data_IF_036647971070
#
_entry.id   IF_036647971070
#
_cell.length_a   1.000
_cell.length_b   1.000
_cell.length_c   1.000
_cell.angle_alpha   90.00
_cell.angle_beta   90.00
_cell.angle_gamma   90.00
#
_symmetry.space_group_name_H-M   'P 1'
#
loop_
_entity.id
_entity.type
_entity.pdbx_description
1 polymer ?
#
# COMPACT_ATOMS: atom_id res chain seq x y z
N UNK A 1 -11.16 25.23 20.87
CA UNK A 1 -9.75 24.38 20.73
C UNK A 1 -10.09 23.33 19.89
N UNK A 2 -9.21 23.22 19.18
CA UNK A 2 -9.49 21.60 18.55
C UNK A 2 -8.50 20.85 18.89
N UNK A 3 -8.65 20.21 20.03
CA UNK A 3 -7.84 18.99 20.68
C UNK A 3 -6.63 17.89 19.42
N UNK A 4 -5.51 17.79 19.36
CA UNK A 4 -4.90 17.33 18.43
C UNK A 4 -5.05 15.99 18.96
N UNK A 5 -5.24 14.71 17.60
CA UNK A 5 -6.23 13.79 17.78
C UNK A 5 -5.07 12.86 18.47
N UNK A 6 -5.14 12.03 18.79
CA UNK A 6 -4.28 10.76 19.11
C UNK A 6 -4.50 9.75 17.32
N UNK A 7 -2.83 10.10 17.42
CA UNK A 7 -2.41 8.75 16.02
C UNK A 7 -1.70 7.70 16.69
N UNK A 8 -2.18 6.55 16.50
CA UNK A 8 -1.25 5.41 16.42
C UNK A 8 -0.70 5.27 15.04
N UNK A 9 0.40 4.93 14.97
CA UNK A 9 1.50 4.49 13.58
C UNK A 9 1.54 3.01 14.16
N UNK A 10 0.96 2.17 13.45
CA UNK A 10 1.08 0.40 13.13
C UNK A 10 2.45 0.03 12.15
N UNK A 11 3.74 -0.61 12.61
CA UNK A 11 4.52 -1.15 11.96
C UNK A 11 3.86 -2.08 11.84
N UNK A 12 4.31 -3.41 10.70
CA UNK A 12 4.71 -4.69 11.01
C UNK A 12 5.74 -4.91 10.53
N UNK A 13 6.46 -6.08 11.68
CA UNK A 13 8.02 -6.40 11.17
C UNK A 13 8.22 -7.43 11.30
N UNK A 14 8.45 -8.05 10.34
CA UNK A 14 9.43 -9.57 10.34
C UNK A 14 10.69 -9.68 9.66
N UNK A 15 11.99 -9.94 10.71
CA UNK A 15 12.85 -9.73 10.12
C UNK A 15 13.94 -8.43 9.75
N UNK A 16 13.52 -7.42 9.68
CA UNK A 16 13.79 -6.14 8.95
C UNK A 16 14.93 -5.57 10.45
N UNK A 17 15.74 -6.12 10.91
CA UNK A 17 16.94 -5.65 11.78
C UNK A 17 17.58 -4.60 11.19
N UNK A 18 18.01 -4.46 9.80
CA UNK A 18 18.29 -3.45 9.05
C UNK A 18 17.57 -2.05 9.14
N UNK A 19 16.44 -2.05 9.07
CA UNK A 19 15.79 -1.34 8.42
C UNK A 19 14.97 -0.11 9.84
N UNK A 20 14.53 -1.59 10.79
CA UNK A 20 13.70 -1.03 11.79
C UNK A 20 13.52 -0.07 12.53
N UNK A 21 15.00 0.40 13.06
CA UNK A 21 15.27 1.60 14.15
C UNK A 21 15.24 2.45 13.18
N UNK A 22 15.62 2.94 12.08
CA UNK A 22 15.24 3.96 10.97
C UNK A 22 13.86 4.23 10.69
N UNK A 23 13.11 3.10 10.67
CA UNK A 23 11.78 3.49 10.01
C UNK A 23 11.10 3.99 11.86
N UNK A 24 11.17 3.43 12.98
CA UNK A 24 10.89 3.88 14.01
C UNK A 24 11.25 5.71 14.80
N UNK A 25 12.43 5.87 14.04
CA UNK A 25 13.17 6.59 14.44
C UNK A 25 11.95 8.13 13.25
N UNK A 26 11.94 7.59 12.20
CA UNK A 26 11.25 8.05 11.27
C UNK A 26 9.97 8.52 11.42
N UNK A 27 9.57 8.37 12.15
CA UNK A 27 7.84 8.34 12.79
C UNK A 27 7.91 8.97 13.96
N UNK A 28 8.72 8.71 15.12
CA UNK A 28 9.25 9.65 15.98
C UNK A 28 9.29 11.40 15.74
N UNK A 29 10.12 11.56 14.59
CA UNK A 29 10.24 12.45 14.33
C UNK A 29 9.36 13.31 13.41
N UNK A 30 8.03 13.04 13.55
CA UNK A 30 6.87 14.01 13.68
C UNK A 30 6.73 14.34 14.39
N UNK A 31 6.99 14.47 15.75
CA UNK A 31 6.99 15.39 16.74
C UNK A 31 5.18 15.83 17.02
N UNK A 32 4.60 14.71 16.65
CA UNK A 32 3.00 14.79 16.89
C UNK A 32 2.79 14.79 17.74
N UNK A 33 2.00 15.80 18.78
CA UNK A 33 1.53 15.56 20.28
C UNK A 33 0.98 14.55 20.78
N UNK A 34 0.25 13.76 20.42
CA UNK A 34 -0.56 12.21 20.71
C UNK A 34 -0.03 11.74 19.63
N UNK A 35 1.13 11.18 19.87
CA UNK A 35 1.60 10.05 19.19
C UNK A 35 1.82 8.45 19.68
N UNK A 36 1.42 7.39 19.16
CA UNK A 36 1.46 6.52 20.03
C UNK A 36 2.02 5.25 18.64
N UNK A 37 3.32 4.46 18.50
CA UNK A 37 3.64 3.73 17.68
C UNK A 37 3.57 2.22 18.72
N UNK A 38 3.04 1.33 17.34
CA UNK A 38 2.76 -0.12 17.59
C UNK A 38 3.76 -0.61 17.13
N UNK A 39 4.36 -1.63 17.29
CA UNK A 39 5.08 -2.39 16.31
C UNK A 39 4.84 -3.89 16.68
N UNK A 40 4.53 -4.14 15.35
CA UNK A 40 4.23 -6.11 15.79
C UNK A 40 4.98 -6.83 14.78
N UNK A 41 5.54 -7.24 15.91
CA UNK A 41 7.22 -8.39 15.55
C UNK A 41 6.65 -9.51 15.13
N UNK A 42 6.66 -10.15 13.55
CA UNK A 42 5.33 -11.28 13.46
C UNK A 42 6.78 -12.39 13.23
N UNK A 43 7.34 -12.57 14.48
CA UNK A 43 8.17 -13.82 14.87
C UNK A 43 9.48 -13.52 13.87
N UNK A 44 9.55 -12.48 13.96
CA UNK A 44 11.10 -12.62 13.18
C UNK A 44 12.25 -13.19 13.89
N UNK A 45 13.29 -13.80 13.48
CA UNK A 45 14.43 -14.71 13.62
C UNK A 45 16.03 -13.82 14.16
N UNK A 46 15.52 -12.62 13.49
CA UNK A 46 17.00 -11.38 13.55
C UNK A 46 16.94 -10.81 14.77
N UNK A 47 17.54 -10.12 14.90
CA UNK A 47 17.92 -8.95 15.91
C UNK A 47 16.52 -8.01 16.11
N UNK A 48 15.68 -7.66 15.19
CA UNK A 48 14.16 -7.01 15.31
C UNK A 48 13.78 -6.56 16.49
N UNK A 49 13.40 -7.46 17.10
CA UNK A 49 12.60 -6.90 18.51
C UNK A 49 13.51 -7.11 19.59
N UNK A 50 14.88 -7.32 20.18
CA UNK A 50 15.98 -6.79 20.35
C UNK A 50 16.77 -5.03 20.62
N UNK A 51 16.22 -4.71 19.31
CA UNK A 51 16.70 -3.78 18.50
C UNK A 51 15.59 -2.81 18.92
N UNK A 52 14.82 -3.25 18.79
CA UNK A 52 13.37 -1.82 19.11
C UNK A 52 13.45 -1.93 20.33
N UNK A 53 13.54 -2.88 21.12
CA UNK A 53 13.72 -3.13 22.83
C UNK A 53 14.37 -2.22 23.57
N UNK A 54 15.90 -2.13 22.90
CA UNK A 54 16.62 -1.19 23.38
C UNK A 54 17.38 -0.18 22.58
N UNK A 55 16.50 0.31 21.76
CA UNK A 55 16.23 1.51 21.23
C UNK A 55 15.08 2.35 21.33
N UNK A 56 13.80 2.00 21.55
CA UNK A 56 13.11 3.08 21.81
C UNK A 56 11.64 2.24 23.11
N UNK A 57 12.65 2.12 24.24
CA UNK A 57 11.48 2.08 25.73
C UNK A 57 9.98 2.32 25.56
N UNK A 58 9.73 3.68 24.69
CA UNK A 58 8.39 4.14 24.98
C UNK A 58 7.48 3.61 23.59
N UNK A 59 7.82 2.29 22.44
CA UNK A 59 7.20 2.18 21.25
C UNK A 59 7.02 0.76 22.38
N UNK A 60 5.50 0.63 22.02
CA UNK A 60 4.67 -0.63 21.89
C UNK A 60 5.29 -1.54 21.11
N UNK A 61 6.00 -2.72 21.49
CA UNK A 61 6.11 -3.96 20.94
C UNK A 61 4.98 -4.94 21.16
N UNK A 62 4.72 -5.35 19.93
CA UNK A 62 3.80 -6.53 20.32
C UNK A 62 4.02 -8.40 19.34
N UNK A 63 4.71 -9.03 19.76
CA UNK A 63 5.13 -10.38 19.47
C UNK A 63 4.51 -11.53 19.38
N UNK A 64 4.15 -12.01 17.81
CA UNK A 64 3.39 -13.42 17.68
C UNK A 64 4.04 -14.08 16.68
N UNK A 65 3.65 -15.22 16.71
CA UNK A 65 3.87 -16.34 15.57
C UNK A 65 3.73 -15.59 14.18
N UNK A 66 4.85 -15.95 13.32
CA UNK A 66 4.62 -15.62 11.76
C UNK A 66 3.47 -15.98 11.28
N UNK A 67 2.57 -15.22 11.14
CA UNK A 67 1.01 -15.12 10.55
C UNK A 67 0.51 -14.52 9.13
N UNK A 68 1.71 -13.24 8.68
CA UNK A 68 2.20 -12.78 7.68
C UNK A 68 1.65 -11.01 8.00
N UNK A 69 1.56 -10.44 6.66
CA UNK A 69 1.72 -8.75 6.92
C UNK A 69 0.46 -8.68 7.66
N UNK A 70 -1.30 -8.96 6.70
CA UNK A 70 -1.97 -8.79 6.75
C UNK A 70 -2.24 -9.08 8.58
N UNK A 71 -2.08 -10.26 9.24
CA UNK A 71 -2.24 -10.55 10.46
C UNK A 71 -1.28 -9.37 11.53
N UNK A 72 -0.43 -9.17 11.08
CA UNK A 72 0.32 -8.40 11.66
C UNK A 72 -0.38 -6.91 11.68
N UNK A 73 -0.61 -6.26 10.86
CA UNK A 73 -1.51 -5.12 10.86
C UNK A 73 -2.82 -4.98 11.38
N UNK A 74 -3.50 -6.19 11.24
CA UNK A 74 -4.77 -6.00 12.23
C UNK A 74 -4.65 -6.56 13.28
N UNK A 75 -3.67 -7.30 14.00
CA UNK A 75 -2.97 -7.33 15.22
C UNK A 75 -2.96 -5.96 15.91
N UNK A 76 -2.23 -4.93 15.07
CA UNK A 76 -1.38 -3.42 15.25
C UNK A 76 -3.11 -2.79 15.61
N UNK A 77 -3.85 -2.97 14.67
CA UNK A 77 -5.04 -2.30 15.02
C UNK A 77 -5.65 -2.12 16.25
N UNK A 78 -5.82 -3.52 16.04
CA UNK A 78 -6.76 -4.09 17.42
C UNK A 78 -5.42 -3.42 18.74
N UNK A 79 -4.78 -3.46 18.91
CA UNK A 79 -3.63 -2.49 19.86
C UNK A 79 -3.80 -1.56 20.26
N UNK A 80 -3.83 -0.87 18.96
CA UNK A 80 -4.04 0.68 18.91
C UNK A 80 -5.00 1.94 19.47
N UNK A 81 -4.73 2.74 20.11
CA UNK A 81 -5.48 3.32 21.14
C UNK A 81 -6.06 4.52 20.21
N UNK A 82 -5.32 5.21 19.35
CA UNK A 82 -5.04 6.23 18.78
C UNK A 82 -7.00 6.22 18.14
N UNK A 83 -7.25 7.53 18.14
CA UNK A 83 -8.65 7.25 17.07
C UNK A 83 -8.24 7.43 15.00
N UNK A 84 -7.00 7.59 15.18
CA UNK A 84 -6.87 7.87 13.75
C UNK A 84 -5.38 6.94 13.35
N UNK A 85 -5.34 5.99 12.37
CA UNK A 85 -4.56 4.95 12.23
C UNK A 85 -3.89 5.58 10.74
N UNK A 86 -2.26 4.70 10.94
CA UNK A 86 -1.49 5.42 10.58
C UNK A 86 -0.30 4.21 9.95
N UNK A 87 -0.27 3.26 8.87
CA UNK A 87 0.70 2.41 8.57
C UNK A 87 2.02 3.02 8.09
N UNK A 88 3.35 2.64 8.38
CA UNK A 88 4.56 2.01 8.01
C UNK A 88 5.12 0.95 7.53
N UNK A 89 5.59 0.40 7.04
CA UNK A 89 6.29 -0.68 6.30
C UNK A 89 7.66 -0.24 6.97
N UNK A 90 8.29 -1.69 7.70
CA UNK A 90 9.45 -1.44 8.44
C UNK A 90 10.87 -1.42 7.93
N UNK A 91 10.34 -1.27 6.49
CA UNK A 91 11.92 -0.90 5.93
C UNK A 91 11.33 0.33 4.98
N UNK A 92 10.41 1.09 5.08
CA UNK A 92 10.00 2.43 4.77
C UNK A 92 10.61 3.62 5.31
N UNK A 93 10.32 4.81 5.18
CA UNK A 93 10.66 6.11 5.71
C UNK A 93 9.78 7.32 5.94
N UNK A 94 9.91 7.74 6.43
CA UNK A 94 8.69 8.87 6.76
C UNK A 94 9.77 10.21 6.32
N UNK A 95 9.10 11.15 5.71
CA UNK A 95 9.37 12.74 5.83
C UNK A 95 9.17 13.21 6.61
N UNK A 96 10.11 14.36 7.24
CA UNK A 96 9.48 15.08 7.89
C UNK A 96 8.04 15.97 7.60
N UNK A 97 7.12 16.06 8.63
CA UNK A 97 5.96 17.10 8.51
C UNK A 97 4.72 16.28 7.73
N UNK A 98 4.94 15.00 7.20
CA UNK A 98 4.20 13.87 7.15
C UNK A 98 2.82 14.08 7.68
N UNK A 99 2.52 13.96 9.05
CA UNK A 99 1.53 13.85 10.24
C UNK A 99 0.49 15.35 9.52
N UNK A 100 0.84 15.70 9.90
CA UNK A 100 0.42 17.27 9.88
C UNK A 100 0.65 17.86 8.64
N UNK A 101 0.63 17.44 7.46
CA UNK A 101 0.16 17.87 6.48
C UNK A 101 -0.93 17.56 6.44
N UNK A 102 -0.96 16.19 6.35
CA UNK A 102 -2.28 15.01 6.40
C UNK A 102 -3.08 15.20 7.43
N UNK A 103 -3.21 15.91 8.49
CA UNK A 103 -4.35 16.16 9.38
C UNK A 103 -4.47 17.86 9.12
N UNK A 104 -3.74 18.87 8.58
CA UNK A 104 -3.95 19.98 7.68
C UNK A 104 -4.89 19.16 6.71
N UNK A 105 -5.20 18.46 5.29
CA UNK A 105 -5.79 18.14 4.77
C UNK A 105 -6.74 17.60 4.90
N UNK A 106 -7.13 16.68 5.88
CA UNK A 106 -8.38 16.09 6.53
C UNK A 106 -9.09 16.98 7.16
N UNK A 107 -8.58 18.01 7.87
CA UNK A 107 -9.01 19.07 9.05
C UNK A 107 -10.07 20.30 7.63
N UNK A 108 -9.62 20.13 6.30
CA UNK A 108 -10.10 21.18 5.40
C UNK A 108 -11.33 20.40 4.83
N UNK A 109 -11.49 19.36 5.02
CA UNK A 109 -12.76 18.93 4.58
C UNK A 109 -13.41 17.46 5.36
N UNK A 110 -14.61 18.29 6.16
CA UNK A 110 -15.48 17.84 7.06
C UNK A 110 -16.06 16.59 6.16
N UNK A 111 -15.53 15.39 7.03
CA UNK A 111 -16.52 13.98 7.11
C UNK A 111 -15.76 12.78 5.73
N UNK A 112 -14.07 13.67 5.61
CA UNK A 112 -13.07 12.80 4.98
C UNK A 112 -12.78 12.37 6.31
N UNK A 113 -12.24 10.68 5.77
CA UNK A 113 -12.06 9.70 7.05
C UNK A 113 -11.25 9.10 6.69
N UNK A 114 -9.93 9.55 5.32
CA UNK A 114 -8.80 8.80 4.96
C UNK A 114 -8.27 9.97 4.30
N UNK A 115 -6.68 9.58 4.39
CA UNK A 115 -5.83 10.49 3.42
C UNK A 115 -4.49 9.81 3.41
N UNK A 116 -3.94 9.96 2.11
CA UNK A 116 -2.73 9.16 1.38
C UNK A 116 -1.74 10.48 1.14
N UNK A 117 -0.54 10.46 1.30
CA UNK A 117 0.59 11.40 0.45
C UNK A 117 1.15 10.10 -0.77
N UNK A 118 1.44 11.64 -1.42
CA UNK A 118 2.56 10.83 -2.45
C UNK A 118 3.79 10.02 -1.74
N UNK A 119 4.66 9.51 -2.46
CA UNK A 119 5.68 8.56 -2.42
C UNK A 119 6.80 8.55 -3.14
N UNK A 120 8.25 8.61 -2.39
CA UNK A 120 9.00 8.07 -3.61
C UNK A 120 9.49 7.28 -3.69
N UNK A 121 10.06 6.64 -4.48
CA UNK A 121 10.81 5.26 -4.65
C UNK A 121 12.41 5.48 -4.26
N UNK A 122 13.06 4.79 -3.46
CA UNK A 122 14.10 5.12 -2.85
C UNK A 122 14.74 3.67 -2.85
N UNK A 123 15.86 3.52 -3.52
CA UNK A 123 16.72 1.98 -4.36
C UNK A 123 18.09 2.41 -3.28
N UNK A 124 18.34 1.73 -2.24
CA UNK A 124 19.21 2.23 -1.14
C UNK A 124 19.34 0.23 -0.46
N UNK A 125 20.30 0.16 0.35
CA UNK A 125 20.63 -1.09 1.35
C UNK A 125 21.09 -0.13 2.32
N UNK A 126 21.12 1.21 2.52
CA UNK A 126 21.62 2.01 3.64
C UNK A 126 20.25 2.44 4.60
N UNK A 127 20.37 2.35 5.92
CA UNK A 127 19.14 2.48 6.86
C UNK A 127 18.79 3.56 6.73
N UNK A 128 19.83 4.86 6.34
CA UNK A 128 18.80 5.89 6.37
C UNK A 128 18.70 6.66 5.24
N UNK A 129 18.71 8.07 4.61
CA UNK A 129 18.41 8.33 3.20
C UNK A 129 19.88 9.35 3.40
N UNK A 130 20.39 9.48 1.99
CA UNK A 130 21.54 10.38 2.16
C UNK A 130 21.33 11.72 2.33
N UNK A 131 21.67 12.92 2.98
CA UNK A 131 21.18 14.28 2.33
C UNK A 131 21.07 14.81 1.07
N UNK A 132 21.91 14.56 0.21
CA UNK A 132 22.03 14.59 -0.95
C UNK A 132 20.86 14.10 -1.64
N UNK A 133 20.36 12.86 -1.59
CA UNK A 133 18.71 12.29 -1.87
C UNK A 133 17.89 13.35 -1.27
N UNK A 134 17.71 13.74 -0.19
CA UNK A 134 16.50 14.16 0.30
C UNK A 134 16.65 15.90 -0.24
N UNK A 135 17.43 16.87 -0.53
CA UNK A 135 18.16 18.01 -1.21
C UNK A 135 17.23 17.67 -2.33
N UNK A 136 18.16 17.08 -3.02
CA UNK A 136 17.19 16.42 -4.52
C UNK A 136 15.43 16.27 -4.41
N UNK A 137 14.61 16.21 -3.35
CA UNK A 137 13.92 15.39 -3.44
C UNK A 137 12.89 16.52 -3.25
N UNK A 138 13.49 17.82 -2.08
CA UNK A 138 12.92 19.06 -1.76
C UNK A 138 13.02 20.30 -2.89
N UNK A 139 14.19 19.92 -3.45
CA UNK A 139 14.35 20.75 -4.83
C UNK A 139 12.70 20.35 -5.82
N UNK A 140 12.69 19.48 -6.15
CA UNK A 140 11.57 19.05 -6.90
C UNK A 140 10.25 19.14 -6.06
N UNK A 141 10.05 19.45 -5.34
CA UNK A 141 8.74 19.42 -4.39
C UNK A 141 8.09 20.40 -4.90
N UNK A 142 8.26 20.94 -5.61
CA UNK A 142 7.33 22.25 -6.20
C UNK A 142 6.50 21.94 -7.67
N UNK A 143 7.32 20.38 -8.09
CA UNK A 143 6.47 20.07 -9.42
C UNK A 143 5.41 19.03 -8.68
N UNK A 144 3.89 19.71 -9.10
CA UNK A 144 3.11 18.95 -8.06
C UNK A 144 2.33 18.12 -9.25
N UNK A 145 3.05 17.67 -10.50
CA UNK A 145 2.68 17.36 -12.19
C UNK A 145 3.00 15.81 -11.63
N UNK A 146 4.43 15.59 -10.79
CA UNK A 146 5.23 14.47 -11.02
C UNK A 146 4.52 13.32 -9.88
N UNK A 147 3.84 14.61 -8.55
CA UNK A 147 3.42 13.72 -7.46
C UNK A 147 1.45 14.05 -7.61
N UNK A 148 1.18 14.23 -9.00
CA UNK A 148 -0.20 14.67 -8.84
C UNK A 148 -1.44 12.86 -8.16
N UNK A 149 -1.86 13.13 -7.63
CA UNK A 149 -2.97 12.34 -7.28
C UNK A 149 -4.57 12.75 -6.88
N UNK A 150 -5.66 11.88 -7.12
CA UNK A 150 -7.10 12.21 -7.24
C UNK A 150 -7.41 12.44 -5.57
N UNK A 151 -8.41 13.77 -5.16
CA UNK A 151 -8.73 13.60 -4.24
C UNK A 151 -10.28 13.07 -4.40
N UNK A 152 -11.01 12.81 -3.15
CA UNK A 152 -12.51 12.68 -3.36
C UNK A 152 -13.24 11.07 -3.40
N UNK A 153 -13.92 10.35 -3.87
CA UNK A 153 -14.91 9.51 -4.22
C UNK A 153 -13.74 8.78 -5.36
N UNK A 154 -12.44 8.22 -4.82
CA UNK A 154 -11.62 7.64 -6.23
C UNK A 154 -11.84 6.23 -6.29
N UNK A 155 -12.96 5.67 -6.02
CA UNK A 155 -12.94 4.32 -6.37
C UNK A 155 -13.01 3.96 -8.04
N UNK A 156 -13.34 4.74 -8.91
CA UNK A 156 -13.09 4.50 -10.59
C UNK A 156 -11.39 4.43 -10.63
N UNK A 157 -10.85 5.18 -10.14
CA UNK A 157 -9.41 5.59 -10.33
C UNK A 157 -8.88 4.14 -9.84
N UNK A 158 -9.31 4.10 -8.45
CA UNK A 158 -9.04 2.61 -7.86
C UNK A 158 -9.09 1.55 -8.65
N UNK A 159 -10.25 1.01 -9.35
CA UNK A 159 -10.14 -0.08 -10.82
C UNK A 159 -9.17 0.04 -11.99
N UNK A 160 -8.46 0.98 -11.32
CA UNK A 160 -7.33 1.45 -12.87
C UNK A 160 -6.05 1.42 -12.32
N UNK A 161 -5.69 1.79 -11.36
CA UNK A 161 -4.48 1.75 -10.59
C UNK A 161 -4.32 1.98 -9.19
N UNK A 162 -3.74 1.35 -8.39
CA UNK A 162 -3.49 0.96 -7.34
C UNK A 162 -2.81 2.29 -6.90
N UNK A 163 -3.41 3.38 -6.61
CA UNK A 163 -2.62 4.20 -6.57
C UNK A 163 -2.13 4.95 -4.96
N UNK A 164 -3.01 4.45 -3.91
CA UNK A 164 -2.74 4.17 -2.29
C UNK A 164 -1.82 3.27 -1.88
N UNK A 165 0.16 3.74 -1.05
CA UNK A 165 0.37 2.66 -0.66
C UNK A 165 0.31 3.26 0.73
N UNK A 166 0.59 1.55 1.74
CA UNK A 166 0.52 1.64 2.99
C UNK A 166 1.21 2.08 3.79
N UNK A 167 2.73 2.64 3.72
CA UNK A 167 3.48 3.59 4.40
C UNK A 167 2.90 5.16 4.49
N UNK A 168 1.99 5.16 3.46
CA UNK A 168 1.38 7.17 3.43
C UNK A 168 0.18 7.11 3.81
N UNK A 169 -0.79 6.31 4.39
CA UNK A 169 -1.70 6.05 4.63
C UNK A 169 -1.96 7.00 5.98
N UNK A 170 -2.90 8.24 6.55
CA UNK A 170 -4.12 8.24 7.74
C UNK A 170 -5.27 8.25 7.52
N UNK A 171 -5.47 6.75 8.15
CA UNK A 171 -7.31 6.52 8.16
C UNK A 171 -7.86 6.62 9.74
N UNK A 172 -9.17 7.02 9.71
CA UNK A 172 -9.97 7.44 11.22
C UNK A 172 -10.60 5.98 11.65
N UNK A 173 -10.32 5.26 12.97
CA UNK A 173 -10.30 4.18 13.19
C UNK A 173 -11.99 3.35 12.87
N UNK A 174 -13.03 4.39 12.70
CA UNK A 174 -14.70 4.19 12.55
C UNK A 174 -14.86 3.47 11.44
N UNK A 175 -13.66 3.76 10.25
CA UNK A 175 -13.70 3.15 8.72
C UNK A 175 -13.53 1.29 8.60
N UNK A 176 -12.71 0.87 9.77
CA UNK A 176 -12.41 -0.68 9.63
C UNK A 176 -13.66 -1.27 10.26
N UNK A 177 -14.51 -0.30 11.40
CA UNK A 177 -15.73 -1.39 11.94
C UNK A 177 -17.09 -0.66 10.65
N UNK A 178 -16.71 -0.46 9.53
CA UNK A 178 -17.68 -0.10 9.00
C UNK A 178 -17.39 -1.07 7.48
N UNK A 179 -15.95 -1.56 6.88
CA UNK A 179 -15.87 -2.14 6.11
C UNK A 179 -14.82 -3.36 6.28
N UNK A 180 -14.46 -3.37 7.55
CA UNK A 180 -13.37 -4.51 8.16
C UNK A 180 -11.94 -3.78 7.86
N UNK A 181 -11.09 -5.05 8.55
CA UNK A 181 -9.82 -5.18 8.41
C UNK A 181 -9.12 -5.50 7.12
N UNK A 182 -7.89 -5.66 7.40
CA UNK A 182 -7.03 -6.61 6.13
C UNK A 182 -7.56 -8.03 5.91
N UNK A 183 -8.02 -8.16 4.70
CA UNK A 183 -8.07 -9.82 4.72
C UNK A 183 -6.85 -10.52 4.43
N UNK A 184 -6.85 -11.35 5.42
CA UNK A 184 -5.64 -12.45 5.38
C UNK A 184 -6.23 -13.34 4.88
N UNK A 185 -6.76 -13.92 3.95
CA UNK A 185 -6.54 -15.04 2.84
C UNK A 185 -5.66 -14.34 1.55
N UNK A 186 -5.31 -12.77 1.38
CA UNK A 186 -4.74 -12.15 0.50
C UNK A 186 -3.23 -12.23 1.05
N UNK A 187 -2.70 -12.92 0.45
CA UNK A 187 -0.67 -13.09 0.75
C UNK A 187 -0.21 -11.35 0.15
N UNK A 188 -0.71 -10.90 -0.69
CA UNK A 188 -0.16 -10.18 -1.58
C UNK A 188 -1.61 -9.08 -1.86
N UNK A 189 -1.62 -8.12 -2.05
CA UNK A 189 -2.76 -7.01 -2.31
C UNK A 189 -3.90 -7.37 -1.39
N UNK A 190 -3.75 -6.77 0.09
CA UNK A 190 -4.22 -6.93 1.03
C UNK A 190 -4.64 -5.62 1.74
N UNK A 191 -4.02 -4.67 1.10
CA UNK A 191 -3.69 -3.46 1.23
C UNK A 191 -4.74 -2.27 -0.05
N UNK A 192 -4.89 -3.18 -1.42
CA UNK A 192 -5.51 -2.84 -2.23
C UNK A 192 -7.03 -3.24 -2.49
N UNK A 193 -7.05 -4.41 -1.57
CA UNK A 193 -8.30 -4.45 -1.39
C UNK A 193 -9.22 -4.07 -0.30
N UNK A 194 -8.20 -3.19 0.59
CA UNK A 194 -9.20 -2.38 1.21
C UNK A 194 -8.77 -1.24 1.06
N UNK A 195 -8.69 -0.62 0.67
CA UNK A 195 -8.48 0.69 0.22
C UNK A 195 -10.19 0.85 -0.76
N UNK A 196 -9.72 -0.28 -1.86
CA UNK A 196 -11.11 -0.32 -2.80
C UNK A 196 -12.34 -0.36 -1.59
N UNK A 197 -12.53 -1.12 -0.26
CA UNK A 197 -13.57 -1.23 0.27
C UNK A 197 -13.36 0.35 1.12
N UNK A 198 -12.60 0.61 1.22
CA UNK A 198 -13.03 2.24 1.80
C UNK A 198 -12.88 3.10 1.26
N UNK A 199 -12.65 3.17 -0.20
CA UNK A 199 -13.40 4.42 -1.10
C UNK A 199 -14.95 4.29 -1.20
N UNK A 200 -15.69 3.09 -0.88
CA UNK A 200 -16.95 3.18 -0.93
C UNK A 200 -17.51 3.54 0.28
N UNK A 201 -16.93 4.27 1.63
CA UNK A 201 -18.01 4.64 2.94
C UNK A 201 -17.09 5.91 3.11
N UNK A 202 -15.98 6.35 2.49
CA UNK A 202 -15.58 7.87 2.98
C UNK A 202 -14.78 8.16 1.33
N UNK A 203 -14.52 9.83 1.27
CA UNK A 203 -13.79 10.39 0.42
C UNK A 203 -11.56 9.96 0.97
N UNK A 204 -11.26 9.51 -0.19
CA UNK A 204 -9.69 9.88 0.41
C UNK A 204 -9.30 10.72 -0.26
N UNK A 205 -8.57 11.53 0.28
CA UNK A 205 -7.53 12.40 0.17
C UNK A 205 -5.99 12.64 0.00
N UNK A 206 -5.91 13.23 -1.38
CA UNK A 206 -4.52 12.73 -1.92
C UNK A 206 -3.63 13.90 -1.34
N UNK A 207 -1.96 14.04 -0.43
CA UNK A 207 -1.64 15.09 -0.21
C UNK A 207 0.02 15.03 -1.62
N UNK A 208 -0.03 15.98 -2.51
CA UNK A 208 0.94 16.17 -3.40
C UNK A 208 2.35 16.32 -3.26
N UNK A 209 2.77 15.77 -2.33
CA UNK A 209 4.32 15.90 -1.88
C UNK A 209 4.32 14.64 -1.29
N UNK A 210 5.71 13.99 -1.37
CA UNK A 210 5.99 12.70 -1.19
C UNK A 210 6.47 12.33 0.07
N UNK A 211 5.93 12.49 1.11
CA UNK A 211 6.06 12.42 3.11
C UNK A 211 6.77 10.67 3.15
N UNK A 212 6.77 9.93 2.32
CA UNK A 212 7.42 8.93 2.07
C UNK A 212 8.34 8.18 1.77
N UNK A 213 9.31 7.34 1.71
CA UNK A 213 10.21 6.84 0.57
C UNK A 213 10.00 5.52 1.08
N UNK A 214 9.56 4.75 -0.39
CA UNK A 214 9.74 3.46 -0.55
C UNK A 214 10.63 2.37 -0.39
N UNK A 215 11.16 2.22 0.08
CA UNK A 215 12.53 1.28 -0.09
C UNK A 215 12.54 0.24 -1.20
N UNK A 216 13.21 0.36 -2.15
CA UNK A 216 13.56 -0.98 -3.28
C UNK A 216 14.68 -1.90 -2.74
N UNK A 217 14.71 -3.01 -2.27
CA UNK A 217 15.72 -4.12 -1.73
C UNK A 217 15.79 -5.32 -2.77
N UNK A 218 16.73 -5.81 -2.61
CA UNK A 218 16.65 -7.12 -3.12
C UNK A 218 15.84 -8.32 -2.74
N UNK A 219 15.52 -8.80 -1.29
CA UNK A 219 14.62 -9.24 -0.60
C UNK A 219 13.22 -8.74 -0.22
N UNK A 220 12.93 -7.09 -1.30
CA UNK A 220 11.95 -6.65 -1.01
C UNK A 220 10.52 -7.69 -1.77
N UNK A 221 9.65 -7.86 -0.67
CA UNK A 221 8.82 -8.93 -1.61
C UNK A 221 7.90 -8.50 -2.46
N UNK A 222 7.84 -8.10 -3.33
CA UNK A 222 7.08 -7.13 -4.46
C UNK A 222 8.17 -7.53 -5.52
N UNK A 223 9.66 -8.13 -5.06
CA UNK A 223 10.32 -9.11 -6.51
C UNK A 223 10.44 -10.45 -6.23
N UNK A 224 9.39 -11.12 -5.39
CA UNK A 224 9.00 -12.48 -5.42
C UNK A 224 8.40 -12.80 -6.85
N UNK A 225 8.58 -14.11 -7.25
CA UNK A 225 7.61 -14.81 -8.21
C UNK A 225 6.28 -14.74 -7.36
N UNK A 226 5.01 -14.26 -7.83
CA UNK A 226 4.04 -14.28 -7.74
C UNK A 226 3.11 -15.68 -8.36
N UNK A 227 2.84 -16.19 -7.26
CA UNK A 227 1.89 -17.24 -8.04
C UNK A 227 0.76 -17.14 -8.35
N UNK A 228 0.07 -15.80 -8.24
CA UNK A 228 -1.41 -15.48 -8.19
C UNK A 228 -1.71 -13.87 -8.86
N UNK A 229 -2.23 -13.99 -9.69
CA UNK A 229 -2.86 -12.35 -9.85
C UNK A 229 -3.52 -11.47 -9.46
N UNK A 230 -2.97 -11.34 -8.18
CA UNK A 230 -3.90 -10.71 -6.90
C UNK A 230 -4.25 -9.57 -7.81
N UNK A 231 -3.32 -8.13 -7.79
CA UNK A 231 -4.24 -7.54 -8.68
C UNK A 231 -5.71 -7.55 -10.05
N UNK A 232 -5.42 -8.40 -10.63
CA UNK A 232 -6.72 -8.85 -10.95
C UNK A 232 -7.83 -9.16 -10.04
N UNK A 233 -7.49 -10.75 -9.19
CA UNK A 233 -8.32 -10.71 -8.30
C UNK A 233 -8.65 -9.87 -7.50
N UNK A 234 -8.15 -8.90 -7.22
CA UNK A 234 -8.67 -7.87 -6.04
C UNK A 234 -9.87 -6.91 -6.70
N UNK A 235 -9.57 -6.68 -8.05
CA UNK A 235 -10.27 -5.87 -8.83
C UNK A 235 -11.57 -6.51 -9.10
N UNK A 236 -11.44 -7.84 -9.84
CA UNK A 236 -12.62 -8.70 -10.06
C UNK A 236 -13.54 -9.14 -9.03
N UNK A 237 -12.93 -9.00 -7.91
CA UNK A 237 -14.24 -9.10 -6.71
C UNK A 237 -15.07 -7.88 -6.46
N UNK A 238 -14.05 -6.62 -6.54
CA UNK A 238 -14.59 -5.27 -6.68
C UNK A 238 -15.73 -5.04 -7.45
N UNK A 239 -15.27 -4.96 -8.66
CA UNK A 239 -16.78 -5.41 -9.66
C UNK A 239 -17.33 -6.31 -9.39
N UNK A 240 -17.37 -7.24 -9.28
CA UNK A 240 -18.72 -8.14 -9.05
C UNK A 240 -19.41 -7.50 -7.65
N UNK A 241 -19.02 -6.91 -6.29
CA UNK A 241 -19.64 -6.25 -5.38
C UNK A 241 -19.88 -5.54 -5.74
N UNK A 242 -19.62 -4.20 -6.85
CA UNK A 242 -19.92 -2.68 -6.50
C UNK A 242 -19.95 -2.71 -8.18
N UNK A 243 -19.97 -3.31 -9.01
CA UNK A 243 -19.71 -2.70 -10.83
C UNK A 243 -18.24 -1.43 -10.72
N UNK A 244 -19.12 -0.32 -11.56
CA UNK A 244 -17.84 0.44 -11.98
C UNK A 244 -18.18 1.94 -10.83
N UNK A 245 -19.24 2.09 -10.76
CA UNK A 245 -19.50 2.87 -10.44
C UNK A 245 -19.49 3.54 -8.70
N UNK A 246 -19.05 4.73 -8.28
CA UNK A 246 -18.30 5.14 -6.81
C UNK A 246 -20.20 5.85 -5.86
N UNK A 247 -19.84 5.88 -5.03
CA UNK A 247 -20.87 6.42 -3.97
C UNK A 247 -21.65 7.45 -4.48
N UNK A 248 -20.66 8.90 -5.18
CA UNK A 248 -20.88 9.92 -5.74
C UNK A 248 -21.26 10.14 -7.20
N UNK A 249 -21.76 8.65 -7.69
CA UNK A 249 -22.42 8.68 -8.71
C UNK A 249 -21.11 8.88 -10.11
N UNK A 250 -20.08 9.50 -10.17
CA UNK A 250 -18.70 8.80 -11.03
C UNK A 250 -18.41 7.17 -10.88
N UNK A 251 -17.97 7.03 -11.94
CA UNK A 251 -18.23 5.75 -12.60
C UNK A 251 -16.20 5.62 -13.61
N UNK A 252 -16.14 4.44 -13.31
CA UNK A 252 -14.98 4.12 -14.41
C UNK A 252 -15.64 3.85 -15.46
N UNK A 253 -15.22 3.94 -17.07
CA UNK A 253 -15.65 3.23 -18.22
C UNK A 253 -15.41 1.57 -18.18
N UNK A 254 -16.03 1.09 -18.59
CA UNK A 254 -15.80 -0.45 -18.84
C UNK A 254 -14.66 -0.82 -19.52
N UNK A 255 -14.61 -0.35 -20.62
CA UNK A 255 -13.58 -0.72 -21.49
C UNK A 255 -12.04 -0.07 -20.92
N UNK A 256 -11.53 1.04 -19.89
CA UNK A 256 -10.69 0.94 -19.45
C UNK A 256 -10.13 0.40 -18.12
N UNK A 257 -11.15 -0.15 -17.64
CA UNK A 257 -11.33 -1.58 -16.34
C UNK A 257 -10.51 -2.71 -17.23
N UNK A 258 -11.72 -2.59 -18.04
CA UNK A 258 -11.30 -4.43 -19.02
C UNK A 258 -9.86 -3.98 -19.83
N UNK A 259 -9.35 -3.41 -20.05
CA UNK A 259 -8.07 -3.29 -20.61
C UNK A 259 -7.14 -3.19 -19.64
N UNK A 260 -6.89 -2.38 -18.07
CA UNK A 260 -6.39 -2.60 -17.12
C UNK A 260 -6.55 -3.94 -16.01
N UNK A 261 -7.77 -4.85 -16.63
CA UNK A 261 -8.10 -6.27 -16.17
C UNK A 261 -6.94 -6.92 -17.35
N UNK A 262 -7.23 -6.69 -18.59
CA UNK A 262 -6.43 -7.77 -19.29
C UNK A 262 -5.20 -7.69 -19.47
N UNK A 263 -4.58 -6.30 -19.03
CA UNK A 263 -3.13 -5.91 -18.86
C UNK A 263 -2.57 -6.52 -17.61
N UNK A 264 -2.93 -6.87 -16.24
CA UNK A 264 -2.36 -7.34 -15.33
C UNK A 264 -2.34 -8.71 -15.40
N UNK A 265 -3.78 -9.69 -16.04
CA UNK A 265 -3.36 -10.88 -16.92
C UNK A 265 -2.55 -11.49 -17.75
N UNK A 266 -2.02 -10.56 -18.64
CA UNK A 266 -1.19 -10.51 -19.62
C UNK A 266 0.47 -10.41 -18.87
N UNK A 267 0.35 -9.36 -17.72
CA UNK A 267 1.50 -8.81 -17.53
C UNK A 267 2.17 -10.62 -16.65
N UNK A 268 0.93 -11.34 -16.26
CA UNK A 268 1.05 -12.60 -15.07
C UNK A 268 1.60 -13.30 -15.97
N UNK A 269 0.71 -13.73 -17.54
CA UNK A 269 0.81 -14.33 -17.95
C UNK A 269 2.38 -14.78 -18.86
N UNK A 270 3.22 -13.27 -19.28
CA UNK A 270 4.57 -13.00 -19.47
C UNK A 270 5.58 -13.43 -18.44
N UNK A 271 5.22 -13.20 -16.62
CA UNK A 271 6.42 -13.62 -15.99
C UNK A 271 6.23 -14.90 -15.83
N UNK A 272 5.06 -15.62 -15.93
CA UNK A 272 4.53 -17.23 -16.23
C UNK A 272 5.81 -18.10 -17.32
N UNK A 273 5.29 -17.30 -18.59
CA UNK A 273 6.53 -17.83 -19.85
C UNK A 273 7.76 -17.61 -19.34
N UNK A 274 8.07 -16.65 -18.87
CA UNK A 274 9.68 -16.44 -18.47
C UNK A 274 10.45 -17.63 -17.51
N UNK A 275 9.08 -17.90 -16.71
CA UNK A 275 9.54 -18.89 -15.49
C UNK A 275 9.63 -20.53 -16.14
N UNK A 276 9.06 -20.60 -17.46
CA UNK A 276 9.10 -21.74 -17.74
C UNK A 276 7.59 -22.39 -17.61
N UNK A 277 6.60 -21.66 -17.24
CA UNK A 277 5.43 -22.12 -16.55
C UNK A 277 4.78 -22.06 -17.42
N UNK A 278 4.77 -23.12 -18.98
CA UNK A 278 3.51 -23.08 -20.14
C UNK A 278 2.24 -23.02 -20.26
N UNK A 279 2.05 -23.85 -19.04
CA UNK A 279 -0.04 -24.13 -18.65
C UNK A 279 -0.31 -23.13 -18.13
N UNK A 280 0.10 -22.69 -17.30
CA UNK A 280 -0.18 -21.08 -16.72
C UNK A 280 -0.82 -20.17 -17.08
N UNK A 281 0.97 -19.75 -18.01
CA UNK A 281 1.00 -18.73 -19.21
C UNK A 281 -0.40 -18.66 -20.21
N UNK A 282 -0.67 -19.53 -20.40
CA UNK A 282 -1.90 -19.95 -21.56
C UNK A 282 -3.16 -19.71 -20.87
N UNK A 283 -3.21 -19.99 -19.73
CA UNK A 283 -4.76 -20.32 -19.06
C UNK A 283 -4.59 -18.25 -18.47
N UNK A 284 -3.70 -17.76 -18.56
CA UNK A 284 -3.65 -16.47 -18.24
C UNK A 284 -3.58 -15.30 -19.23
N UNK A 285 -3.08 -15.93 -20.30
CA UNK A 285 -3.18 -14.97 -21.72
C UNK A 285 -4.84 -15.38 -22.29
N UNK A 286 -4.98 -16.36 -21.97
CA UNK A 286 -6.69 -16.21 -22.77
C UNK A 286 -7.83 -15.87 -21.22
N UNK A 287 -7.81 -15.58 -20.38
CA UNK A 287 -7.83 -14.81 -19.28
C UNK A 287 -8.30 -13.38 -19.99
N UNK A 288 -7.09 -12.98 -20.15
CA UNK A 288 -6.58 -11.47 -20.61
C UNK A 288 -7.62 -11.78 -22.30
N UNK A 289 -7.30 -12.31 -22.94
CA UNK A 289 -8.25 -12.32 -24.27
C UNK A 289 -9.65 -12.80 -24.24
N UNK A 290 -10.49 -12.97 -22.95
CA UNK A 290 -11.81 -13.33 -22.63
C UNK A 290 -12.01 -11.62 -21.97
N UNK A 291 -11.25 -11.15 -21.30
CA UNK A 291 -12.02 -9.78 -20.81
C UNK A 291 -11.97 -8.71 -22.17
N UNK A 292 -10.43 -8.59 -22.58
CA UNK A 292 -10.40 -8.23 -23.71
C UNK A 292 -9.98 -8.57 -25.27
N UNK A 293 -10.47 -9.30 -26.08
CA UNK A 293 -10.30 -9.98 -27.49
C UNK A 293 -9.33 -8.95 -28.30
N UNK A 294 -9.19 -8.01 -28.20
CA UNK A 294 -8.31 -7.09 -28.69
C UNK A 294 -6.66 -6.72 -28.15
N UNK A 295 -6.88 -7.11 -27.22
CA UNK A 295 -5.68 -7.00 -26.57
C UNK A 295 -4.39 -7.44 -26.99
N UNK A 296 -3.52 -7.06 -27.73
CA UNK A 296 -2.32 -7.57 -28.43
C UNK A 296 -0.86 -8.38 -27.92
N UNK A 297 -1.01 -7.90 -26.58
CA UNK A 297 -0.12 -8.60 -25.53
C UNK A 297 -0.66 -9.97 -25.44
N UNK A 298 -1.98 -9.95 -24.51
CA UNK A 298 -2.89 -11.51 -24.82
C UNK A 298 -1.89 -12.43 -25.40
N UNK A 299 -2.79 -12.02 -27.25
CA UNK A 299 -2.57 -12.69 -27.98
C UNK A 299 -0.75 -12.86 -28.11
N UNK A 300 0.17 -12.30 -28.09
CA UNK A 300 1.55 -12.36 -28.30
C UNK A 300 2.17 -13.50 -27.54
N UNK A 301 1.27 -13.63 -25.82
CA UNK A 301 2.31 -14.18 -25.00
C UNK A 301 1.83 -15.97 -25.15
N UNK A 302 -0.24 -15.53 -25.64
CA UNK A 302 -0.61 -17.24 -25.82
C UNK A 302 -0.11 -17.94 -27.22
N UNK A 303 0.33 -16.76 -28.24
CA UNK A 303 0.85 -17.84 -29.26
C UNK A 303 2.59 -17.97 -28.89
N UNK A 304 3.28 -17.06 -28.21
CA UNK A 304 4.45 -17.96 -27.48
C UNK A 304 4.40 -18.97 -26.93
N UNK A 305 3.30 -19.37 -25.67
CA UNK A 305 3.22 -20.31 -24.98
C UNK A 305 2.57 -21.48 -25.59
N UNK A 306 2.27 -21.43 -26.97
CA UNK A 306 1.66 -22.58 -27.59
C UNK A 306 2.82 -23.48 -28.33
N UNK A 307 3.74 -22.30 -28.98
CA UNK A 307 5.36 -22.74 -29.87
C UNK A 307 6.15 -23.50 -29.14
N UNK A 308 6.35 -23.38 -27.71
CA UNK A 308 6.84 -24.24 -26.89
C UNK A 308 6.45 -25.24 -25.93
N UNK A 309 6.20 -26.11 -27.05
CA UNK A 309 5.97 -27.53 -26.25
C UNK A 309 6.34 -28.31 -26.27
#
# INVERSE_FOLDING_TARGET
MSTTPKISVIIPCYNAERYIVSAISSVLAQNWPNLEVVVVDDGSSDRSAELICASFPEVRLVQQRNQGIAVARNHGIACAQGDWIAFLDADDIWLPGKLQAQWDTLSAVPGARMCHTAFEFWTSTEPSPEPAFLAALQSRSGDRRRWFGVSGWIYPQLLLDCAVWTSTVLVHRSVFSEVGQFDQSLRIGEDYDLWLRISRVTQILHVAFPYALYRMHPTSITRSIVQENHRGLVISRALARWGYRSPDGSSARKADVDRTLANTWSEFACADLSAGNFIRARHSALTALRIDMTHAKGWKVLIRALVHY
#
